data_IF_688447751167
#
_entry.id   IF_688447751167
#
_cell.length_a   1.000
_cell.length_b   1.000
_cell.length_c   1.000
_cell.angle_alpha   90.00
_cell.angle_beta   90.00
_cell.angle_gamma   90.00
#
_symmetry.space_group_name_H-M   'P 1'
#
loop_
_entity.id
_entity.type
_entity.pdbx_description
1 polymer ?
#
# COMPACT_ATOMS: atom_id res chain seq x y z
N UNK A 1 16.92 -16.19 -35.80
CA UNK A 1 16.81 -15.78 -34.46
C UNK A 1 16.88 -14.79 -34.05
N UNK A 2 16.14 -13.48 -33.85
CA UNK A 2 16.47 -11.91 -33.23
C UNK A 2 14.90 -11.69 -33.24
N UNK A 3 14.06 -11.79 -31.91
CA UNK A 3 13.05 -11.58 -31.48
C UNK A 3 13.04 -11.37 -29.77
N UNK A 4 13.24 -9.68 -29.93
CA UNK A 4 12.98 -9.42 -28.63
C UNK A 4 13.70 -8.17 -28.07
N UNK A 5 13.51 -7.18 -28.85
CA UNK A 5 14.00 -5.88 -28.31
C UNK A 5 13.35 -5.04 -29.67
N UNK A 6 12.53 -4.49 -30.07
CA UNK A 6 12.38 -4.14 -31.36
C UNK A 6 12.89 -2.39 -31.94
N UNK A 7 13.87 -1.98 -31.05
CA UNK A 7 14.20 -0.72 -31.41
C UNK A 7 15.84 -1.17 -31.09
N UNK A 8 16.61 -0.45 -32.20
CA UNK A 8 18.08 -0.47 -32.07
C UNK A 8 18.75 1.32 -31.73
N UNK A 9 18.84 1.21 -30.55
CA UNK A 9 19.11 2.73 -30.61
C UNK A 9 20.44 3.16 -30.71
N UNK A 10 21.38 1.97 -31.37
CA UNK A 10 22.25 2.57 -32.29
C UNK A 10 21.90 2.85 -33.19
N UNK A 11 21.17 2.33 -34.15
CA UNK A 11 20.42 2.73 -35.27
C UNK A 11 19.82 4.25 -35.46
N UNK A 12 19.06 4.38 -33.86
CA UNK A 12 18.19 5.56 -33.80
C UNK A 12 18.85 6.65 -33.90
N UNK A 13 20.19 6.37 -32.99
CA UNK A 13 20.92 7.91 -33.17
C UNK A 13 21.80 7.97 -34.31
N UNK A 14 21.90 6.40 -34.88
CA UNK A 14 22.85 6.74 -36.25
C UNK A 14 24.32 6.26 -35.94
N UNK A 15 24.81 6.05 -35.01
CA UNK A 15 26.53 6.01 -34.06
C UNK A 15 26.87 4.12 -34.41
N UNK A 16 28.03 4.42 -34.40
CA UNK A 16 28.66 2.84 -33.94
C UNK A 16 28.36 2.43 -32.82
N UNK A 17 28.07 1.33 -32.74
CA UNK A 17 28.31 0.06 -31.30
C UNK A 17 29.59 0.97 -30.24
N UNK A 18 30.84 0.75 -31.04
CA UNK A 18 31.81 1.53 -30.49
C UNK A 18 32.19 3.07 -29.82
N UNK A 19 31.02 4.15 -30.15
CA UNK A 19 30.64 5.28 -30.07
C UNK A 19 31.14 5.64 -28.82
N UNK A 20 32.05 6.73 -28.87
CA UNK A 20 32.34 7.47 -27.17
C UNK A 20 31.03 8.44 -26.86
N UNK A 21 31.05 8.62 -25.50
CA UNK A 21 29.53 9.67 -24.80
C UNK A 21 29.82 10.81 -25.76
N UNK A 22 31.01 11.51 -26.43
CA UNK A 22 31.11 12.88 -26.87
C UNK A 22 30.44 12.54 -28.22
N UNK A 23 30.46 11.54 -29.06
CA UNK A 23 29.95 11.31 -30.53
C UNK A 23 28.19 10.77 -30.04
N UNK A 24 28.10 10.12 -29.15
CA UNK A 24 26.67 10.18 -28.95
C UNK A 24 26.19 11.43 -28.86
N UNK A 25 26.77 12.26 -28.00
CA UNK A 25 26.21 13.26 -27.69
C UNK A 25 25.85 14.69 -28.87
N UNK A 26 26.97 14.80 -29.97
CA UNK A 26 27.10 15.37 -31.13
C UNK A 26 26.27 14.74 -31.67
N UNK A 27 25.52 13.49 -32.24
CA UNK A 27 24.76 13.06 -32.88
C UNK A 27 23.49 13.65 -32.45
N UNK A 28 23.16 13.10 -31.36
CA UNK A 28 22.00 13.68 -30.45
C UNK A 28 21.74 14.82 -31.08
N UNK A 29 22.57 16.00 -30.67
CA UNK A 29 22.64 17.33 -30.59
C UNK A 29 22.03 17.38 -32.55
N UNK A 30 22.62 16.55 -33.42
CA UNK A 30 22.68 17.11 -34.56
C UNK A 30 21.04 16.45 -35.52
N UNK A 31 20.60 15.80 -34.46
CA UNK A 31 19.32 15.01 -34.55
C UNK A 31 18.20 15.48 -34.05
N UNK A 32 18.51 15.86 -32.49
CA UNK A 32 17.15 16.98 -31.97
C UNK A 32 17.08 18.86 -32.82
N UNK A 33 18.06 19.08 -32.99
CA UNK A 33 18.13 20.36 -34.18
C UNK A 33 17.23 19.97 -35.32
N UNK A 34 16.83 18.91 -35.80
CA UNK A 34 16.66 18.49 -37.76
C UNK A 34 14.92 18.48 -36.95
N UNK A 35 15.05 17.29 -36.06
CA UNK A 35 13.66 17.29 -35.14
C UNK A 35 12.84 18.34 -34.56
N UNK A 36 13.13 19.23 -34.35
CA UNK A 36 13.00 20.17 -33.57
C UNK A 36 11.16 20.36 -34.13
N UNK A 37 10.38 20.63 -33.04
CA UNK A 37 9.23 21.03 -33.66
C UNK A 37 8.97 22.38 -34.31
N UNK A 38 9.63 23.61 -34.18
CA UNK A 38 9.87 24.50 -34.05
C UNK A 38 10.96 24.86 -35.94
N UNK A 39 11.42 24.00 -36.36
CA UNK A 39 12.11 23.63 -37.49
C UNK A 39 11.58 22.59 -38.47
N UNK A 40 11.04 21.58 -37.67
CA UNK A 40 10.44 20.90 -38.79
C UNK A 40 9.16 20.56 -38.18
N UNK A 41 8.00 20.42 -39.56
CA UNK A 41 6.56 20.38 -39.42
C UNK A 41 5.83 19.17 -40.02
N UNK A 42 6.38 18.24 -40.14
CA UNK A 42 6.15 17.31 -40.62
C UNK A 42 5.76 16.70 -39.27
N UNK A 43 4.26 15.50 -39.51
CA UNK A 43 3.74 15.11 -39.11
C UNK A 43 4.14 13.76 -37.91
N UNK A 44 5.38 13.19 -38.81
CA UNK A 44 6.39 12.47 -37.90
C UNK A 44 7.39 13.01 -37.39
N UNK A 45 7.40 13.87 -37.35
CA UNK A 45 8.81 14.71 -36.53
C UNK A 45 8.91 14.83 -34.78
N UNK A 46 7.88 14.58 -34.48
CA UNK A 46 7.39 14.54 -33.21
C UNK A 46 7.71 12.92 -32.46
N UNK A 47 7.47 12.21 -32.86
CA UNK A 47 7.44 10.85 -33.14
C UNK A 47 9.12 9.91 -33.02
N UNK A 48 9.76 10.57 -34.50
CA UNK A 48 11.14 10.82 -34.54
C UNK A 48 11.74 11.46 -33.19
N UNK A 49 11.44 12.33 -33.04
CA UNK A 49 12.20 12.97 -31.62
C UNK A 49 11.81 12.52 -30.34
N UNK A 50 10.87 11.70 -30.08
CA UNK A 50 10.78 10.74 -28.93
C UNK A 50 11.57 9.80 -28.69
N UNK A 51 12.10 8.68 -29.88
CA UNK A 51 12.59 8.05 -30.40
C UNK A 51 14.38 8.40 -29.80
N UNK A 52 14.37 9.30 -30.49
CA UNK A 52 15.96 9.85 -30.09
C UNK A 52 16.21 10.04 -28.64
N UNK A 53 15.19 10.90 -28.32
CA UNK A 53 15.76 11.25 -26.81
C UNK A 53 15.67 10.03 -25.73
N UNK A 54 15.05 9.19 -26.37
CA UNK A 54 14.87 7.85 -25.57
C UNK A 54 16.16 6.76 -25.93
N UNK A 55 16.39 6.84 -26.70
CA UNK A 55 17.82 6.84 -27.40
C UNK A 55 18.98 7.23 -26.64
N UNK A 56 19.14 8.72 -26.33
CA UNK A 56 20.12 9.41 -25.85
C UNK A 56 20.29 9.14 -24.09
N UNK A 57 19.08 9.04 -23.53
CA UNK A 57 18.26 8.56 -22.18
C UNK A 57 19.09 7.62 -22.10
N UNK A 58 19.11 6.41 -22.83
CA UNK A 58 20.26 4.75 -22.34
C UNK A 58 21.36 5.11 -22.66
N UNK A 59 21.90 5.68 -23.63
CA UNK A 59 23.23 5.38 -24.33
C UNK A 59 24.12 6.77 -23.27
N UNK A 60 23.78 8.04 -23.01
CA UNK A 60 24.39 8.95 -22.25
C UNK A 60 25.42 8.67 -20.99
N UNK A 61 24.64 7.38 -20.12
CA UNK A 61 25.28 7.37 -18.79
C UNK A 61 25.53 5.98 -18.51
N UNK A 62 26.78 5.34 -18.68
CA UNK A 62 27.46 4.03 -18.53
C UNK A 62 27.12 2.91 -17.90
N UNK A 63 26.22 3.27 -17.38
CA UNK A 63 25.72 1.68 -16.56
C UNK A 63 23.92 1.05 -17.01
N UNK A 64 23.58 2.74 -17.59
CA UNK A 64 22.28 1.80 -18.38
C UNK A 64 22.74 1.39 -20.04
N UNK A 65 23.80 2.22 -20.48
CA UNK A 65 24.12 1.38 -21.59
C UNK A 65 24.75 0.05 -21.48
N UNK A 66 25.92 -0.24 -20.65
CA UNK A 66 25.93 -1.46 -20.39
C UNK A 66 25.09 -2.65 -20.36
N UNK A 67 23.91 -1.65 -19.61
CA UNK A 67 23.12 -3.08 -19.48
C UNK A 67 22.15 -3.31 -20.46
N UNK A 68 21.66 -2.14 -21.32
CA UNK A 68 21.23 -2.09 -22.66
C UNK A 68 22.14 -2.99 -23.88
N UNK A 69 23.76 -3.31 -23.66
CA UNK A 69 24.84 -3.99 -24.71
C UNK A 69 24.12 -5.44 -24.01
N UNK A 70 24.44 -6.01 -22.60
CA UNK A 70 24.40 -6.95 -22.21
C UNK A 70 22.94 -7.77 -22.29
N UNK A 71 22.03 -6.62 -22.73
CA UNK A 71 20.45 -7.30 -22.86
C UNK A 71 20.57 -7.89 -24.73
N UNK A 72 21.31 -6.96 -25.08
CA UNK A 72 21.21 -7.32 -26.50
C UNK A 72 22.20 -7.98 -27.05
N UNK A 73 23.21 -8.31 -26.03
CA UNK A 73 24.39 -9.47 -26.78
C UNK A 73 23.89 -10.77 -26.91
N UNK A 74 22.34 -11.07 -26.59
CA UNK A 74 21.58 -12.62 -25.71
C UNK A 74 22.40 -13.28 -24.64
N UNK A 75 23.54 -12.36 -23.74
CA UNK A 75 24.24 -13.19 -22.57
C UNK A 75 23.02 -13.15 -21.06
N UNK A 76 22.85 -14.19 -21.35
CA UNK A 76 21.72 -14.73 -20.01
C UNK A 76 22.68 -14.52 -18.27
N UNK A 77 23.89 -13.83 -18.80
CA UNK A 77 24.84 -13.63 -17.44
C UNK A 77 24.39 -12.32 -17.00
N UNK A 78 23.37 -11.16 -17.52
CA UNK A 78 23.09 -10.04 -16.82
C UNK A 78 21.54 -10.75 -15.92
N UNK A 79 21.57 -11.56 -15.70
CA UNK A 79 20.65 -11.95 -15.03
C UNK A 79 20.95 -12.61 -13.41
N UNK A 80 22.04 -11.70 -12.83
CA UNK A 80 22.25 -11.56 -11.22
C UNK A 80 21.32 -10.76 -10.39
N UNK A 81 20.84 -11.93 -10.09
CA UNK A 81 19.76 -11.78 -8.28
C UNK A 81 18.59 -11.05 -8.57
N UNK A 82 17.25 -11.16 -8.89
CA UNK A 82 15.77 -10.68 -8.68
C UNK A 82 14.95 -12.20 -8.60
N UNK A 83 14.65 -12.51 -7.36
CA UNK A 83 13.70 -13.96 -7.72
C UNK A 83 12.23 -13.29 -8.24
N UNK A 84 11.83 -13.78 -9.22
CA UNK A 84 10.22 -13.53 -9.78
C UNK A 84 9.35 -14.59 -8.90
N UNK A 85 8.10 -13.89 -8.55
CA UNK A 85 7.02 -15.13 -7.95
C UNK A 85 5.69 -13.96 -7.26
N UNK A 86 5.37 -13.03 -7.82
CA UNK A 86 3.53 -12.91 -7.47
C UNK A 86 2.80 -13.06 -6.51
N UNK A 87 1.60 -12.65 -6.94
CA UNK A 87 0.67 -11.27 -7.40
C UNK A 87 0.06 -10.22 -7.10
N UNK A 88 -0.31 -8.88 -7.61
CA UNK A 88 -1.41 -7.92 -7.39
C UNK A 88 -1.94 -7.18 -5.94
N UNK A 89 -1.97 -5.92 -7.09
CA UNK A 89 -2.66 -4.67 -5.64
C UNK A 89 -2.63 -3.93 -6.38
N UNK A 90 -3.85 -3.32 -7.18
CA UNK A 90 -4.01 -2.20 -7.53
C UNK A 90 -4.88 -1.69 -6.33
N UNK A 91 -3.87 -0.09 -6.22
CA UNK A 91 -4.91 0.82 -5.22
C UNK A 91 -4.48 2.44 -5.54
N UNK A 92 -4.93 3.26 -6.68
CA UNK A 92 -5.51 4.83 -6.51
C UNK A 92 -5.22 5.37 -5.17
N UNK A 93 -4.70 6.54 -5.07
CA UNK A 93 -5.24 6.99 -3.78
C UNK A 93 -4.21 8.48 -3.31
N UNK A 94 -4.41 9.37 -4.04
CA UNK A 94 -4.34 10.44 -3.31
C UNK A 94 -3.01 11.03 -3.27
N UNK A 95 -2.45 12.61 -3.87
CA UNK A 95 -1.66 13.66 -3.92
C UNK A 95 -1.68 14.67 -2.38
N UNK A 96 -0.70 15.45 -2.16
CA UNK A 96 -0.66 16.53 -1.84
C UNK A 96 0.56 15.97 -0.59
N UNK A 97 1.61 16.49 -0.32
CA UNK A 97 1.85 17.75 -0.47
C UNK A 97 3.40 18.21 -0.28
N UNK A 98 4.07 18.29 -1.03
CA UNK A 98 5.65 18.73 -0.58
C UNK A 98 6.52 19.31 -2.52
N UNK A 99 7.45 20.45 -2.39
CA UNK A 99 7.56 21.80 -2.76
C UNK A 99 8.31 21.76 -4.43
N UNK A 100 8.19 20.83 -4.73
CA UNK A 100 9.16 20.83 -6.54
C UNK A 100 7.98 21.15 -7.36
N UNK A 101 6.83 21.10 -7.64
CA UNK A 101 5.84 21.30 -8.38
C UNK A 101 6.30 22.43 -9.51
N UNK A 102 7.29 22.81 -10.17
CA UNK A 102 7.27 23.52 -10.48
C UNK A 102 8.40 23.66 -11.39
N UNK A 103 7.94 23.38 -12.79
CA UNK A 103 8.74 24.35 -14.06
C UNK A 103 9.83 22.82 -14.63
N UNK A 104 9.16 21.91 -15.55
CA UNK A 104 9.62 21.41 -16.49
C UNK A 104 8.70 20.81 -17.63
N UNK A 105 9.02 21.01 -18.71
CA UNK A 105 8.27 20.77 -19.80
C UNK A 105 7.64 19.51 -20.37
N UNK A 106 7.94 18.39 -19.83
CA UNK A 106 7.49 16.94 -19.69
C UNK A 106 7.38 16.58 -18.72
N UNK A 107 5.98 16.24 -18.41
CA UNK A 107 5.57 15.43 -17.35
C UNK A 107 5.92 13.54 -17.12
N UNK A 108 5.64 13.20 -16.24
CA UNK A 108 5.41 11.97 -15.80
C UNK A 108 6.81 10.62 -15.21
N UNK A 109 7.80 11.95 -15.15
CA UNK A 109 8.94 10.38 -14.74
C UNK A 109 8.54 10.40 -12.92
N UNK A 110 8.21 9.41 -12.55
CA UNK A 110 8.21 8.69 -11.48
C UNK A 110 9.05 8.88 -10.88
N UNK A 111 10.10 9.86 -10.24
CA UNK A 111 11.13 9.52 -9.26
C UNK A 111 10.95 8.85 -7.89
N UNK A 112 9.88 9.03 -7.59
CA UNK A 112 9.43 7.09 -6.75
C UNK A 112 10.28 6.05 -6.33
N UNK A 113 10.50 5.74 -7.75
CA UNK A 113 11.03 4.79 -8.31
C UNK A 113 13.00 4.25 -7.42
N UNK A 114 13.13 5.75 -7.82
CA UNK A 114 14.41 5.71 -7.63
C UNK A 114 15.35 5.82 -6.13
N UNK A 115 14.71 6.27 -4.80
CA UNK A 115 14.86 5.60 -3.86
C UNK A 115 14.25 4.11 -3.33
N UNK A 116 14.23 3.39 -3.83
CA UNK A 116 13.48 1.98 -3.51
C UNK A 116 14.52 1.01 -3.65
N UNK A 117 15.74 0.94 -4.73
CA UNK A 117 16.68 0.10 -5.31
C UNK A 117 17.91 -0.33 -4.87
N UNK A 118 18.37 0.11 -3.47
CA UNK A 118 19.28 -0.34 -2.65
C UNK A 118 18.54 -0.76 -1.59
N UNK A 119 18.64 -2.58 -2.15
CA UNK A 119 18.02 -3.69 -0.90
C UNK A 119 19.73 -4.03 -0.36
N UNK A 120 20.56 -3.22 0.23
CA UNK A 120 21.77 -3.45 1.02
C UNK A 120 20.60 -4.16 1.81
N UNK A 121 21.93 -5.32 2.44
CA UNK A 121 21.09 -6.15 3.62
C UNK A 121 21.59 -4.97 4.29
N UNK A 122 20.79 -4.49 4.75
CA UNK A 122 20.72 -3.26 6.15
C UNK A 122 21.31 -3.99 7.45
N UNK A 123 22.49 -3.62 8.01
CA UNK A 123 23.30 -4.22 9.34
C UNK A 123 22.80 -3.05 10.38
N UNK A 124 21.39 -2.36 10.15
CA UNK A 124 20.72 -1.45 11.40
C UNK A 124 20.06 -2.32 12.56
N UNK A 125 20.52 -1.84 13.79
CA UNK A 125 20.17 -2.54 14.39
C UNK A 125 18.36 -2.09 14.80
N UNK A 126 17.04 -2.71 14.84
CA UNK A 126 16.22 -1.93 14.27
C UNK A 126 14.96 -2.74 15.33
N UNK A 127 15.22 -3.04 16.70
CA UNK A 127 14.50 -3.73 17.27
C UNK A 127 12.82 -3.11 17.05
N UNK A 128 12.11 -4.86 16.41
CA UNK A 128 10.83 -4.24 15.64
C UNK A 128 9.87 -5.68 16.62
N UNK A 129 8.65 -5.41 17.21
CA UNK A 129 8.18 -6.32 17.85
C UNK A 129 7.13 -7.01 16.28
N UNK A 130 7.08 -8.49 16.13
CA UNK A 130 6.81 -9.52 15.53
C UNK A 130 5.19 -8.80 15.26
N UNK A 131 4.96 -8.86 13.95
CA UNK A 131 3.59 -8.21 13.66
C UNK A 131 2.62 -9.60 13.79
N UNK A 132 1.29 -9.31 14.24
CA UNK A 132 0.31 -10.15 14.54
C UNK A 132 -0.48 -10.98 12.96
N UNK A 133 -0.44 -11.41 13.27
CA UNK A 133 -0.76 -13.01 11.77
C UNK A 133 -2.30 -13.10 12.10
N UNK A 134 -3.12 -12.50 10.86
CA UNK A 134 -4.77 -12.72 10.50
C UNK A 134 -4.95 -13.89 9.66
N UNK A 135 -5.45 -14.93 10.03
CA UNK A 135 -5.92 -16.12 9.35
C UNK A 135 -7.40 -16.22 9.30
N UNK A 136 -8.21 -16.15 8.56
CA UNK A 136 -9.76 -16.42 8.48
C UNK A 136 -10.06 -17.76 8.04
N UNK A 137 -10.91 -18.53 9.04
CA UNK A 137 -11.01 -19.84 8.68
C UNK A 137 -12.61 -19.72 8.52
N UNK A 138 -13.11 -20.40 6.79
CA UNK A 138 -14.54 -21.00 6.86
C UNK A 138 -14.61 -21.99 7.22
N UNK A 139 -15.73 -21.77 8.00
CA UNK A 139 -16.66 -23.11 8.81
C UNK A 139 -17.69 -23.00 7.81
N UNK A 140 -18.44 -24.82 8.16
CA UNK A 140 -19.66 -24.92 7.71
C UNK A 140 -20.83 -24.41 8.81
N UNK A 141 -21.70 -24.69 8.84
CA UNK A 141 -22.76 -24.37 9.92
C UNK A 141 -22.53 -25.69 10.88
N UNK A 142 -22.48 -26.68 10.34
CA UNK A 142 -22.69 -28.22 11.38
C UNK A 142 -21.27 -28.05 12.34
N UNK A 143 -20.13 -27.16 11.72
CA UNK A 143 -18.54 -27.44 12.57
C UNK A 143 -19.04 -26.52 12.97
N UNK A 144 -19.53 -24.84 13.22
CA UNK A 144 -19.50 -23.62 13.73
C UNK A 144 -20.50 -24.69 15.23
N UNK A 145 -21.73 -24.95 14.83
CA UNK A 145 -22.63 -25.68 16.09
C UNK A 145 -21.78 -26.60 16.84
N UNK A 146 -21.22 -27.02 16.30
CA UNK A 146 -20.72 -28.72 17.21
C UNK A 146 -19.06 -28.63 17.15
N UNK A 147 -18.16 -27.51 17.19
CA UNK A 147 -16.73 -27.44 17.34
C UNK A 147 -16.25 -28.08 16.13
N UNK A 148 -14.85 -28.01 15.94
CA UNK A 148 -13.98 -28.79 15.06
C UNK A 148 -12.66 -28.24 15.40
N UNK A 149 -12.30 -29.11 15.34
CA UNK A 149 -10.14 -29.18 15.28
C UNK A 149 -10.01 -29.07 13.98
N UNK A 150 -9.37 -28.43 13.90
CA UNK A 150 -8.59 -27.95 11.76
C UNK A 150 -7.02 -27.26 12.44
N UNK A 151 -6.10 -28.39 11.41
CA UNK A 151 -4.61 -28.14 10.99
C UNK A 151 -4.98 -27.17 9.96
N UNK A 152 -3.75 -25.97 10.60
CA UNK A 152 -4.08 -25.00 9.47
C UNK A 152 -1.96 -24.53 9.37
N UNK A 153 -1.98 -24.97 8.23
CA UNK A 153 -0.64 -24.87 7.91
C UNK A 153 -0.19 -22.88 7.21
N UNK A 154 0.63 -22.02 7.71
CA UNK A 154 0.55 -20.84 7.34
C UNK A 154 1.96 -20.41 7.57
N UNK A 155 2.47 -19.69 6.60
CA UNK A 155 4.10 -19.31 6.41
C UNK A 155 4.55 -18.13 7.94
N UNK A 156 4.76 -18.42 8.61
CA UNK A 156 5.50 -17.03 9.31
C UNK A 156 7.33 -16.63 9.62
N UNK A 157 7.35 -15.61 10.31
CA UNK A 157 8.65 -15.51 10.58
C UNK A 157 9.00 -16.23 11.26
N UNK A 158 9.78 -17.15 11.78
CA UNK A 158 10.41 -17.60 12.89
C UNK A 158 11.53 -17.14 13.36
N UNK A 159 12.28 -17.49 14.59
CA UNK A 159 13.48 -16.74 15.16
C UNK A 159 14.32 -17.75 14.54
N UNK A 160 15.14 -17.07 14.35
CA UNK A 160 16.33 -18.20 13.42
C UNK A 160 16.82 -18.66 14.46
N UNK A 161 17.28 -20.16 14.39
CA UNK A 161 17.74 -20.75 15.39
C UNK A 161 19.34 -20.36 15.21
N UNK A 162 19.60 -20.49 13.70
CA UNK A 162 21.50 -20.49 14.37
C UNK A 162 22.10 -19.31 15.11
N UNK A 163 21.38 -17.94 15.11
CA UNK A 163 21.58 -17.15 16.04
C UNK A 163 20.47 -16.43 17.44
N UNK A 164 19.50 -17.78 17.64
CA UNK A 164 18.96 -17.78 18.66
C UNK A 164 17.92 -16.60 18.12
N UNK A 165 17.38 -15.59 17.25
CA UNK A 165 16.83 -14.48 17.05
C UNK A 165 17.55 -13.29 17.24
N UNK A 166 18.80 -13.61 17.29
CA UNK A 166 19.76 -12.10 18.08
C UNK A 166 20.39 -11.48 16.93
N UNK A 167 20.01 -12.19 15.36
CA UNK A 167 20.84 -11.51 14.25
C UNK A 167 22.71 -11.68 14.66
N UNK A 168 22.74 -12.07 15.19
CA UNK A 168 24.35 -11.51 15.23
C UNK A 168 24.97 -13.34 15.48
N UNK A 169 26.17 -13.92 14.82
CA UNK A 169 26.83 -14.78 15.03
C UNK A 169 27.10 -15.22 16.12
N UNK A 170 28.29 -14.03 17.22
CA UNK A 170 28.78 -14.47 17.92
C UNK A 170 28.49 -13.38 19.00
N UNK A 171 28.23 -12.27 19.03
CA UNK A 171 27.85 -10.90 20.03
C UNK A 171 26.46 -10.57 19.90
N UNK A 172 25.61 -10.99 20.62
CA UNK A 172 24.64 -10.26 21.37
C UNK A 172 23.95 -8.98 21.44
N UNK A 173 25.01 -8.31 21.77
CA UNK A 173 24.84 -6.86 21.58
C UNK A 173 25.04 -6.14 20.33
N UNK A 174 24.22 -5.09 20.01
CA UNK A 174 24.42 -4.27 18.91
C UNK A 174 25.87 -3.09 19.22
N UNK A 175 26.41 -2.81 18.51
CA UNK A 175 27.78 -2.43 18.57
C UNK A 175 26.84 -0.65 17.71
N UNK A 176 27.80 0.41 18.39
CA UNK A 176 27.65 1.51 18.34
C UNK A 176 28.06 1.84 16.72
N UNK A 177 27.08 2.65 15.67
CA UNK A 177 27.56 2.61 14.44
C UNK A 177 28.66 3.64 14.05
N UNK A 178 29.61 3.22 13.31
CA UNK A 178 31.13 4.25 13.24
C UNK A 178 30.72 5.36 12.66
N UNK A 179 30.05 4.92 11.31
CA UNK A 179 29.66 6.56 10.73
C UNK A 179 29.39 7.67 10.97
N UNK A 180 28.12 7.09 11.77
CA UNK A 180 27.19 8.90 12.97
C UNK A 180 27.66 8.45 13.95
N UNK A 181 28.83 7.49 14.73
CA UNK A 181 29.48 7.50 15.92
C UNK A 181 27.69 7.48 16.98
N UNK A 182 26.58 6.76 16.59
CA UNK A 182 25.59 6.81 17.58
C UNK A 182 24.45 7.49 17.48
N UNK A 183 24.77 9.23 16.18
CA UNK A 183 23.67 10.25 16.34
C UNK A 183 22.83 9.11 15.49
N UNK A 184 22.84 8.46 15.07
CA UNK A 184 22.00 8.26 13.62
C UNK A 184 21.58 8.60 12.26
N UNK A 185 22.34 9.75 12.36
CA UNK A 185 22.14 10.86 11.57
C UNK A 185 23.57 11.49 10.73
N UNK A 186 23.79 11.56 9.98
CA UNK A 186 24.92 12.28 9.22
C UNK A 186 24.58 14.10 8.31
N UNK A 187 25.09 14.66 9.10
CA UNK A 187 25.34 16.48 8.56
C UNK A 187 26.04 16.38 7.11
N UNK A 188 25.10 16.44 5.89
CA UNK A 188 26.18 16.82 4.61
C UNK A 188 25.55 18.54 4.85
N UNK A 189 27.09 19.13 4.60
CA UNK A 189 27.32 20.49 4.48
C UNK A 189 27.11 20.90 3.12
N UNK A 190 25.81 21.31 2.91
CA UNK A 190 25.64 21.98 1.21
C UNK A 190 25.90 23.45 0.80
N UNK A 191 26.55 23.81 2.16
CA UNK A 191 27.00 25.13 1.76
C UNK A 191 27.89 25.87 0.87
N UNK A 192 28.92 25.07 0.72
CA UNK A 192 29.52 25.08 -0.58
C UNK A 192 29.15 24.93 -2.36
N UNK A 193 27.63 24.71 -2.56
CA UNK A 193 27.59 24.34 -4.05
C UNK A 193 26.35 25.09 -4.52
N UNK A 194 25.43 25.55 -3.41
CA UNK A 194 24.09 26.39 -3.14
C UNK A 194 23.66 27.10 -2.31
N UNK A 195 24.61 27.59 -1.30
CA UNK A 195 23.85 28.31 0.25
C UNK A 195 23.05 28.03 1.06
N UNK A 196 22.58 26.62 0.36
CA UNK A 196 21.49 26.34 1.13
C UNK A 196 22.34 25.55 2.52
N UNK A 197 22.10 25.99 3.74
CA UNK A 197 23.03 25.39 4.76
C UNK A 197 22.73 23.63 4.97
N UNK A 198 23.21 23.25 6.27
CA UNK A 198 23.34 22.01 6.50
C UNK A 198 21.97 21.01 6.35
N UNK A 199 21.94 19.89 6.09
CA UNK A 199 20.96 19.22 5.76
C UNK A 199 20.94 17.67 6.57
N UNK A 200 20.50 17.38 7.50
CA UNK A 200 20.10 16.17 8.02
C UNK A 200 19.89 15.06 7.50
N UNK A 201 20.80 13.96 6.84
CA UNK A 201 20.28 12.57 6.55
C UNK A 201 20.76 11.70 7.33
N UNK A 202 19.42 10.38 7.31
CA UNK A 202 19.68 9.75 8.35
C UNK A 202 20.91 8.75 7.66
N UNK A 203 21.52 8.12 8.70
CA UNK A 203 22.54 7.21 8.67
C UNK A 203 22.21 5.93 7.64
N UNK A 204 23.03 5.98 6.03
CA UNK A 204 22.44 4.90 5.71
C UNK A 204 23.06 3.03 6.48
N UNK A 205 24.20 3.50 6.99
CA UNK A 205 24.24 2.23 7.79
C UNK A 205 23.61 1.97 8.83
N UNK A 206 22.93 2.52 9.68
CA UNK A 206 22.32 1.99 10.73
C UNK A 206 21.12 2.47 10.58
N UNK A 207 20.30 3.04 9.66
CA UNK A 207 18.87 3.46 8.94
C UNK A 207 18.86 4.36 10.52
N UNK A 208 19.31 5.50 10.64
CA UNK A 208 18.81 6.16 12.06
C UNK A 208 18.84 5.53 13.46
N UNK A 209 19.15 4.31 13.51
CA UNK A 209 18.87 3.81 15.03
C UNK A 209 20.00 4.03 15.70
N UNK A 210 21.08 4.50 14.72
CA UNK A 210 22.58 4.49 15.80
C UNK A 210 23.56 3.68 16.07
N UNK A 211 22.75 2.13 15.88
CA UNK A 211 23.22 1.39 16.16
C UNK A 211 23.48 0.13 14.80
N UNK A 212 24.49 -0.88 15.12
CA UNK A 212 24.91 -1.93 13.84
C UNK A 212 25.02 -3.13 14.51
N UNK A 213 24.59 -4.09 13.67
CA UNK A 213 24.82 -5.42 13.66
C UNK A 213 26.44 -5.66 13.21
N UNK A 214 27.61 -6.09 14.29
CA UNK A 214 28.29 -6.08 13.39
C UNK A 214 28.48 -7.45 12.42
N UNK A 215 28.66 -8.43 13.08
CA UNK A 215 28.88 -9.76 12.94
C UNK A 215 27.15 -10.48 12.34
N UNK A 216 26.56 -10.27 11.38
CA UNK A 216 25.40 -10.67 10.63
C UNK A 216 25.37 -11.96 10.87
N UNK A 217 24.42 -12.93 11.46
CA UNK A 217 24.29 -14.30 10.70
C UNK A 217 24.06 -14.67 9.60
N UNK A 218 24.47 -14.90 8.89
CA UNK A 218 24.81 -15.88 7.54
C UNK A 218 23.27 -16.40 7.22
N UNK A 219 22.44 -16.79 7.72
CA UNK A 219 21.24 -17.60 7.27
C UNK A 219 19.84 -16.33 7.56
N UNK A 220 20.31 -15.48 8.35
CA UNK A 220 19.12 -14.30 8.28
C UNK A 220 19.75 -13.01 7.72
N UNK A 221 20.68 -13.23 7.64
CA UNK A 221 21.54 -11.79 7.28
C UNK A 221 21.37 -10.23 7.98
N UNK A 222 21.37 -10.90 9.06
CA UNK A 222 21.27 -10.01 9.95
C UNK A 222 19.90 -9.23 10.89
N UNK A 223 18.42 -9.85 10.23
CA UNK A 223 17.48 -9.94 10.16
C UNK A 223 16.72 -10.51 12.00
N UNK A 224 17.64 -11.41 11.99
CA UNK A 224 17.17 -12.49 13.25
C UNK A 224 16.03 -13.46 13.83
N UNK A 225 15.37 -13.15 12.06
CA UNK A 225 14.32 -14.01 11.70
C UNK A 225 14.45 -14.65 10.27
N UNK A 226 13.72 -15.86 9.70
CA UNK A 226 13.63 -16.42 8.41
C UNK A 226 12.50 -16.71 8.27
N UNK A 227 11.61 -16.81 7.16
CA UNK A 227 10.47 -17.46 6.69
C UNK A 227 10.65 -18.66 7.05
N UNK A 228 9.59 -19.48 7.77
CA UNK A 228 9.42 -20.82 7.50
C UNK A 228 7.47 -21.32 7.82
N UNK A 229 7.72 -22.30 7.49
CA UNK A 229 6.01 -22.83 6.85
C UNK A 229 5.60 -23.37 8.83
N UNK A 230 4.74 -22.83 9.30
CA UNK A 230 4.36 -23.51 10.96
C UNK A 230 2.81 -24.21 10.71
N UNK A 231 2.52 -25.55 11.32
CA UNK A 231 1.31 -25.99 11.94
C UNK A 231 1.04 -25.86 12.65
N UNK A 232 -0.53 -25.32 12.69
CA UNK A 232 -0.69 -25.22 13.86
C UNK A 232 -2.08 -25.70 14.12
N UNK A 233 -2.98 -26.64 15.28
CA UNK A 233 -4.22 -27.30 15.23
C UNK A 233 -5.03 -26.78 16.08
N UNK A 234 -5.89 -25.82 15.71
CA UNK A 234 -6.75 -25.17 16.51
C UNK A 234 -7.93 -26.00 16.89
N UNK A 235 -8.36 -25.72 18.21
CA UNK A 235 -9.86 -26.18 18.35
C UNK A 235 -10.75 -24.63 18.68
N UNK A 236 -12.12 -25.07 17.76
CA UNK A 236 -12.78 -24.01 17.49
C UNK A 236 -13.74 -24.63 18.05
N UNK A 237 -14.65 -23.90 18.76
CA UNK A 237 -15.65 -24.23 20.63
C UNK A 237 -17.04 -24.19 19.64
N UNK A 238 -17.27 -25.57 20.08
CA UNK A 238 -19.09 -25.60 19.87
C UNK A 238 -19.68 -23.75 19.73
N UNK A 239 -20.24 -24.04 19.03
CA UNK A 239 -21.36 -22.92 18.79
C UNK A 239 -20.70 -21.65 18.44
N UNK A 240 -19.37 -21.71 18.10
CA UNK A 240 -19.17 -20.28 17.32
C UNK A 240 -19.89 -19.74 16.09
N UNK A 241 -19.90 -18.64 15.91
CA UNK A 241 -20.45 -18.11 15.44
C UNK A 241 -19.34 -16.54 14.28
N UNK A 242 -20.20 -15.89 13.24
CA UNK A 242 -19.15 -15.31 12.42
C UNK A 242 -18.79 -14.06 12.74
N UNK A 243 -17.41 -13.61 13.22
CA UNK A 243 -16.66 -13.08 13.55
C UNK A 243 -15.86 -13.28 14.69
N UNK A 244 -16.05 -14.12 15.61
CA UNK A 244 -15.52 -15.00 16.06
C UNK A 244 -14.41 -14.99 16.18
N UNK A 245 -13.12 -14.49 17.56
CA UNK A 245 -11.81 -14.28 16.70
C UNK A 245 -10.83 -15.32 17.92
N UNK A 246 -10.23 -16.04 17.30
CA UNK A 246 -9.56 -16.68 18.41
C UNK A 246 -8.21 -16.80 18.30
N UNK A 247 -7.75 -16.20 19.35
CA UNK A 247 -6.59 -15.31 19.52
C UNK A 247 -5.17 -16.36 20.50
N UNK A 248 -4.31 -16.92 19.42
CA UNK A 248 -2.93 -18.02 20.32
C UNK A 248 -2.05 -16.90 20.40
N UNK A 249 -1.75 -16.75 21.43
CA UNK A 249 -0.47 -16.07 22.23
C UNK A 249 1.11 -16.77 21.18
N UNK A 250 1.66 -15.88 20.51
CA UNK A 250 3.47 -15.98 20.50
C UNK A 250 3.52 -16.67 19.13
N UNK A 251 2.36 -16.96 18.39
CA UNK A 251 2.37 -17.77 17.23
C UNK A 251 2.10 -17.24 15.81
N UNK A 252 2.27 -15.59 16.11
CA UNK A 252 2.40 -14.60 14.85
C UNK A 252 3.90 -14.82 14.56
N UNK A 253 4.16 -13.75 13.96
CA UNK A 253 5.60 -13.15 13.39
C UNK A 253 6.89 -13.19 14.60
N UNK A 254 7.59 -13.51 14.56
CA UNK A 254 8.95 -13.67 14.83
C UNK A 254 9.56 -11.84 15.23
N UNK A 255 9.76 -11.67 16.17
CA UNK A 255 10.14 -10.30 16.26
C UNK A 255 11.18 -9.97 15.71
N UNK A 256 11.94 -8.54 15.34
CA UNK A 256 13.44 -8.77 14.78
C UNK A 256 14.31 -8.51 15.93
N UNK A 257 15.35 -8.87 16.08
CA UNK A 257 17.18 -8.75 17.23
C UNK A 257 16.28 -9.48 18.59
N UNK A 258 15.73 -10.29 18.74
CA UNK A 258 15.33 -10.47 20.10
C UNK A 258 13.66 -9.90 20.30
N UNK A 259 13.42 -9.32 19.94
CA UNK A 259 12.38 -8.41 20.39
C UNK A 259 11.19 -9.46 20.47
N UNK A 260 10.12 -9.56 21.06
CA UNK A 260 8.52 -10.36 21.62
C UNK A 260 8.03 -10.68 19.97
N UNK A 261 7.54 -11.60 20.26
CA UNK A 261 6.59 -12.59 18.86
C UNK A 261 5.23 -11.97 18.90
N UNK A 262 4.58 -11.82 17.46
CA UNK A 262 3.45 -11.59 17.79
C UNK A 262 2.65 -12.54 18.21
N UNK A 263 1.28 -12.67 17.62
CA UNK A 263 -0.10 -13.38 17.86
C UNK A 263 -0.87 -13.55 16.43
N UNK A 264 -1.28 -14.95 16.69
CA UNK A 264 -1.73 -15.89 15.61
C UNK A 264 -3.49 -15.73 15.89
N UNK A 265 -4.35 -14.68 15.15
CA UNK A 265 -5.77 -14.45 15.28
C UNK A 265 -6.45 -14.94 14.38
N UNK A 266 -6.92 -15.83 14.75
CA UNK A 266 -7.93 -16.74 13.53
C UNK A 266 -9.36 -16.03 13.78
N UNK A 267 -10.00 -15.48 12.57
CA UNK A 267 -11.24 -15.01 12.43
C UNK A 267 -12.23 -15.99 11.65
N UNK A 268 -13.08 -16.62 12.47
CA UNK A 268 -13.92 -17.61 12.32
C UNK A 268 -14.69 -16.83 11.12
N UNK A 269 -14.94 -17.33 9.45
CA UNK A 269 -15.76 -16.67 9.25
C UNK A 269 -17.55 -18.08 8.62
N UNK A 270 -18.26 -17.79 8.86
CA UNK A 270 -19.45 -18.58 8.58
C UNK A 270 -20.21 -18.09 7.47
N UNK A 271 -20.21 -18.64 6.35
CA UNK A 271 -20.84 -18.04 4.97
C UNK A 271 -22.02 -17.95 5.18
N UNK A 272 -23.21 -18.96 5.86
CA UNK A 272 -24.54 -18.91 6.38
C UNK A 272 -25.15 -17.41 6.99
N UNK A 273 -24.25 -16.93 7.71
CA UNK A 273 -24.37 -15.79 8.86
C UNK A 273 -24.27 -14.41 8.48
N UNK A 274 -23.21 -14.80 7.32
CA UNK A 274 -22.99 -13.63 6.84
C UNK A 274 -24.31 -12.88 5.26
N UNK A 275 -24.35 -11.63 5.74
CA UNK A 275 -25.37 -10.79 4.76
C UNK A 275 -24.46 -10.77 3.23
N UNK A 276 -24.97 -10.65 1.94
CA UNK A 276 -24.30 -10.43 0.87
C UNK A 276 -24.05 -9.09 1.18
N UNK A 277 -23.21 -8.31 0.32
CA UNK A 277 -22.95 -6.98 0.15
C UNK A 277 -23.93 -6.03 -0.21
N UNK A 278 -25.07 -6.63 -1.32
CA UNK A 278 -26.24 -5.88 -1.03
C UNK A 278 -27.32 -6.04 0.10
N UNK A 279 -27.32 -7.03 0.95
CA UNK A 279 -28.58 -7.36 1.84
C UNK A 279 -27.60 -5.95 3.04
N UNK A 280 -26.46 -5.80 3.36
CA UNK A 280 -25.57 -5.38 4.35
C UNK A 280 -26.31 -3.97 3.92
N UNK A 281 -26.29 -3.19 2.75
CA UNK A 281 -26.18 -1.88 2.01
C UNK A 281 -27.80 -1.83 2.54
N UNK A 282 -28.84 -2.68 2.00
CA UNK A 282 -30.15 -3.13 2.25
C UNK A 282 -30.43 -2.14 4.23
N UNK A 283 -30.24 -3.25 4.50
CA UNK A 283 -30.29 -3.24 6.03
C UNK A 283 -29.86 -1.92 6.78
N UNK A 284 -28.69 -1.37 6.33
CA UNK A 284 -28.58 0.20 6.45
C UNK A 284 -28.86 1.13 6.04
N UNK A 285 -29.74 1.13 5.21
CA UNK A 285 -30.87 1.82 4.20
C UNK A 285 -32.16 1.85 4.88
N UNK A 286 -32.25 0.65 5.63
CA UNK A 286 -33.70 0.80 6.13
C UNK A 286 -33.25 1.31 8.01
N UNK A 287 -32.54 0.80 7.67
CA UNK A 287 -31.53 1.72 9.20
C UNK A 287 -31.41 3.51 9.14
N UNK A 288 -31.05 3.72 8.51
CA UNK A 288 -31.12 4.90 8.16
C UNK A 288 -32.75 5.58 7.72
N UNK A 289 -33.22 5.00 7.47
CA UNK A 289 -34.72 5.37 7.23
C UNK A 289 -35.57 5.35 8.75
N UNK A 290 -34.86 4.19 9.53
CA UNK A 290 -36.09 3.93 10.77
C UNK A 290 -35.77 5.38 11.54
N UNK A 291 -34.00 6.08 11.65
CA UNK A 291 -34.11 6.68 11.97
C UNK A 291 -34.89 8.04 12.12
N UNK A 292 -34.47 8.53 10.43
CA UNK A 292 -35.22 9.49 9.85
C UNK A 292 -37.05 9.80 10.20
N UNK A 293 -37.39 8.42 9.88
CA UNK A 293 -38.88 8.39 10.30
C UNK A 293 -39.28 8.51 11.84
N UNK A 294 -38.12 8.08 12.84
CA UNK A 294 -38.30 8.57 14.36
C UNK A 294 -38.31 10.41 14.30
N UNK A 295 -37.80 10.82 13.42
CA UNK A 295 -37.22 12.74 13.51
C UNK A 295 -38.99 13.12 13.09
N UNK A 296 -39.36 12.25 11.96
CA UNK A 296 -41.26 12.57 11.58
C UNK A 296 -41.62 12.40 12.67
N UNK A 297 -41.84 11.45 13.28
CA UNK A 297 -42.73 10.83 14.20
C UNK A 297 -42.93 12.21 15.62
N UNK A 298 -41.57 12.36 15.70
CA UNK A 298 -41.48 13.73 16.69
C UNK A 298 -41.82 15.18 16.38
N UNK A 299 -42.20 15.41 14.92
CA UNK A 299 -42.82 16.38 14.40
C UNK A 299 -41.70 17.50 14.20
N UNK A 300 -40.40 16.66 14.13
CA UNK A 300 -39.21 17.85 14.06
C UNK A 300 -39.02 17.93 12.59
N UNK A 301 -39.47 19.12 11.82
CA UNK A 301 -39.54 19.01 10.41
C UNK A 301 -39.84 17.82 9.75
N UNK A 302 -40.87 17.48 9.78
CA UNK A 302 -41.39 16.42 9.17
C UNK A 302 -41.36 16.47 7.50
N UNK A 303 -41.50 17.35 6.88
CA UNK A 303 -40.83 17.63 5.44
C UNK A 303 -39.92 17.16 4.41
N UNK A 304 -38.80 17.55 5.26
CA UNK A 304 -37.66 17.22 4.85
C UNK A 304 -37.32 16.01 4.53
N UNK A 305 -37.39 15.19 5.58
CA UNK A 305 -37.64 14.33 5.82
C UNK A 305 -37.98 13.01 4.93
N UNK A 306 -39.06 12.88 4.78
CA UNK A 306 -40.64 12.76 4.16
C UNK A 306 -40.22 12.40 2.41
N UNK A 307 -39.76 13.15 1.84
CA UNK A 307 -39.30 12.32 0.48
C UNK A 307 -37.82 11.60 0.37
N UNK A 308 -37.31 11.73 1.36
CA UNK A 308 -36.04 10.81 1.23
C UNK A 308 -36.50 9.64 1.53
N UNK A 309 -37.51 9.42 2.58
CA UNK A 309 -37.94 8.06 3.75
C UNK A 309 -38.48 7.09 2.68
N UNK A 310 -39.39 7.44 1.35
CA UNK A 310 -39.86 6.25 0.36
C UNK A 310 -38.84 5.47 -0.34
N UNK A 311 -37.86 6.81 -0.92
CA UNK A 311 -36.18 5.51 -1.61
C UNK A 311 -35.88 4.63 -1.19
N UNK A 312 -35.15 5.54 0.10
CA UNK A 312 -34.87 4.78 1.26
C UNK A 312 -35.16 3.79 1.40
N UNK A 313 -36.52 3.15 1.71
CA UNK A 313 -37.26 2.14 2.28
C UNK A 313 -36.79 0.86 1.18
N UNK A 314 -37.97 1.63 -0.23
CA UNK A 314 -37.80 1.42 -1.36
C UNK A 314 -36.61 0.42 -2.08
N UNK A 315 -35.35 1.42 -1.94
CA UNK A 315 -33.99 0.38 -2.18
C UNK A 315 -33.45 0.08 -1.00
N UNK A 316 -33.89 -0.34 0.28
CA UNK A 316 -33.47 -1.07 1.20
C UNK A 316 -34.44 -2.35 1.34
N UNK A 317 -35.17 -2.54 1.19
CA UNK A 317 -36.02 -3.68 1.08
C UNK A 317 -36.06 -4.59 -0.01
N UNK A 318 -35.65 -3.66 -1.47
CA UNK A 318 -35.24 -4.05 -2.52
C UNK A 318 -33.69 -4.99 -2.51
N UNK A 319 -33.03 -4.65 -1.86
CA UNK A 319 -31.39 -5.04 -1.53
C UNK A 319 -31.63 -5.96 -0.75
N UNK A 320 -32.29 -6.40 -0.01
CA UNK A 320 -32.65 -6.95 0.86
C UNK A 320 -33.31 -8.53 0.27
N UNK A 321 -34.30 -8.27 -0.63
CA UNK A 321 -34.89 -8.99 -1.47
C UNK A 321 -34.35 -10.18 -2.43
N UNK A 322 -33.56 -9.40 -3.04
CA UNK A 322 -32.69 -9.57 -4.02
C UNK A 322 -31.65 -10.67 -3.64
N UNK A 323 -31.39 -10.66 -2.51
CA UNK A 323 -29.97 -11.87 -1.83
C UNK A 323 -30.39 -12.93 -1.44
N UNK A 324 -32.00 -13.08 -1.08
CA UNK A 324 -32.64 -13.94 -0.30
C UNK A 324 -32.40 -13.86 1.07
N UNK A 325 -33.83 -14.17 1.74
CA UNK A 325 -33.79 -13.93 3.11
C UNK A 325 -33.64 -15.09 3.48
N UNK A 326 -32.66 -15.78 4.28
CA UNK A 326 -32.09 -16.79 5.44
C UNK A 326 -32.55 -16.43 6.43
N UNK A 327 -33.74 -17.43 7.09
CA UNK A 327 -34.19 -17.26 8.71
C UNK A 327 -33.50 -17.77 9.59
N UNK A 328 -32.14 -17.53 9.44
CA UNK A 328 -31.41 -17.79 10.58
C UNK A 328 -31.07 -17.10 11.73
N UNK A 329 -30.74 -17.52 13.05
CA UNK A 329 -30.45 -16.42 13.60
C UNK A 329 -29.40 -15.88 13.92
N UNK A 330 -28.02 -16.06 13.04
CA UNK A 330 -27.03 -15.71 12.84
C UNK A 330 -27.36 -14.34 11.92
N UNK A 331 -27.92 -14.54 10.77
CA UNK A 331 -28.41 -14.23 9.81
C UNK A 331 -28.84 -12.62 10.16
N UNK A 332 -29.97 -12.99 11.47
CA UNK A 332 -30.66 -11.53 11.93
C UNK A 332 -29.79 -10.96 12.52
N UNK A 333 -28.82 -11.80 13.50
CA UNK A 333 -27.81 -10.86 14.36
C UNK A 333 -26.89 -9.99 13.05
N UNK A 334 -26.63 -10.22 12.13
CA UNK A 334 -25.84 -9.75 11.32
C UNK A 334 -26.47 -8.47 10.46
N UNK A 335 -27.71 -8.63 10.64
CA UNK A 335 -28.69 -7.63 9.85
C UNK A 335 -29.22 -6.83 11.08
N UNK A 336 -29.10 -7.16 12.26
CA UNK A 336 -29.38 -5.89 13.39
C UNK A 336 -28.28 -5.20 13.33
N UNK A 337 -27.00 -5.89 13.40
CA UNK A 337 -25.74 -5.01 13.44
C UNK A 337 -25.70 -4.17 12.22
N UNK A 338 -26.04 -4.10 11.24
CA UNK A 338 -25.96 -3.43 10.09
C UNK A 338 -27.17 -2.29 10.36
N UNK A 339 -28.39 -2.59 10.60
CA UNK A 339 -29.28 -1.96 10.81
C UNK A 339 -29.16 -0.61 12.01
N UNK A 340 -28.55 -1.16 13.16
CA UNK A 340 -28.04 -0.51 14.17
C UNK A 340 -27.06 0.35 13.51
N UNK A 341 -25.89 0.14 12.50
CA UNK A 341 -24.85 1.30 11.90
C UNK A 341 -25.74 2.22 11.35
N UNK A 342 -26.61 1.40 10.72
CA UNK A 342 -27.24 2.32 9.79
C UNK A 342 -28.45 2.90 10.25
N UNK A 343 -28.61 2.98 11.45
CA UNK A 343 -29.09 4.03 12.48
C UNK A 343 -28.40 5.20 13.07
N UNK A 344 -27.37 4.92 13.01
CA UNK A 344 -26.16 5.68 13.82
C UNK A 344 -25.83 6.64 12.63
N UNK A 345 -25.48 6.04 11.65
CA UNK A 345 -25.12 7.48 10.35
C UNK A 345 -26.27 7.77 9.77
N UNK A 346 -27.71 7.65 10.07
CA UNK A 346 -28.85 8.34 9.86
C UNK A 346 -29.16 9.25 11.01
N UNK A 347 -28.75 9.28 12.04
CA UNK A 347 -28.75 10.08 13.38
C UNK A 347 -27.19 10.88 13.13
N UNK A 348 -26.53 10.58 12.60
CA UNK A 348 -25.23 12.14 12.01
C UNK A 348 -25.52 12.57 10.87
N UNK A 349 -26.54 12.18 9.97
CA UNK A 349 -27.01 12.57 9.11
C UNK A 349 -28.22 13.93 8.99
N UNK A 350 -28.74 13.18 10.38
CA UNK A 350 -29.88 14.17 10.60
C UNK A 350 -29.82 15.42 11.22
N UNK A 351 -28.31 15.26 12.25
CA UNK A 351 -27.80 16.08 12.72
C UNK A 351 -27.03 17.51 11.90
N UNK A 352 -26.19 16.99 10.84
CA UNK A 352 -25.89 17.45 9.80
C UNK A 352 -26.92 18.28 8.95
N UNK A 353 -28.04 18.07 8.91
CA UNK A 353 -29.11 18.31 8.00
C UNK A 353 -29.45 19.50 8.57
N UNK A 354 -29.99 19.32 10.29
CA UNK A 354 -30.43 20.37 11.30
C UNK A 354 -29.85 21.18 11.24
N UNK A 355 -28.47 21.06 11.35
CA UNK A 355 -27.45 22.54 11.84
C UNK A 355 -27.25 22.85 9.71
N UNK A 356 -27.37 22.03 8.90
CA UNK A 356 -27.28 23.44 7.51
C UNK A 356 -28.70 23.91 7.59
N UNK A 357 -29.87 23.29 8.06
CA UNK A 357 -30.66 24.04 7.86
C UNK A 357 -30.66 25.15 8.84
N UNK A 358 -30.59 25.21 9.85
CA UNK A 358 -30.42 26.21 11.33
C UNK A 358 -29.53 27.43 10.27
N UNK A 359 -28.63 27.12 9.59
CA UNK A 359 -27.33 28.26 9.16
C UNK A 359 -28.10 29.03 7.95
N UNK A 360 -28.90 28.46 7.33
CA UNK A 360 -29.71 28.60 6.04
C UNK A 360 -31.23 29.67 6.92
N UNK A 361 -31.99 29.27 7.95
CA UNK A 361 -32.90 29.84 8.51
C UNK A 361 -32.61 31.37 9.41
N UNK A 362 -31.11 31.38 9.81
CA UNK A 362 -30.57 32.30 10.27
C UNK A 362 -29.92 33.53 9.19
N UNK A 363 -30.02 33.46 8.08
CA UNK A 363 -29.65 34.31 6.87
C UNK A 363 -30.56 35.26 6.54
N UNK A 364 -32.31 34.36 6.77
CA UNK A 364 -32.91 35.28 6.10
C UNK A 364 -33.82 36.47 7.37
N UNK A 365 -33.13 36.48 8.51
CA UNK A 365 -33.69 37.77 9.69
C UNK A 365 -32.88 38.83 9.54
N UNK A 366 -31.78 39.11 8.91
CA UNK A 366 -31.15 40.13 8.48
C UNK A 366 -31.47 41.01 7.83
N UNK A 367 -32.28 41.59 7.93
CA UNK A 367 -33.29 42.82 6.78
C UNK A 367 -32.34 44.03 6.85
N UNK A 368 -31.74 44.17 5.50
CA UNK A 368 -30.94 45.55 5.08
C UNK A 368 -31.72 46.52 5.88
N UNK A 369 -31.34 46.66 6.64
CA UNK A 369 -31.49 48.57 7.40
C UNK A 369 -30.92 49.47 6.39
N UNK A 370 -31.27 49.90 5.79
CA UNK A 370 -30.59 50.60 4.32
C UNK A 370 -30.57 52.04 5.38
N UNK A 371 -29.48 52.28 5.51
CA UNK A 371 -29.01 53.99 5.84
C UNK A 371 -29.67 55.38 4.88
#
# INVERSE_FOLDING_TARGET
MAAMNEKDYYAILGVSESATAEEIRKAFQTKARKLHPDVNKEPDAEERFKEVSEAYAVLSDAEKRRRYDAMRSGSFFGSGYGPSGYPGGTSYGNYGDWPFDGGFPFGNIDFSSWTSSSRGRSRAYKPQTGADISYDITLSDSDAKNGVKKGITYQRYVSCEACGGKGSQHKAEAATCPTCKGTGHIDVDLSSLFGVGRIQLDCPECEGTGHVVQDPCEVCGGAGRVLSASELTIDIPANSHDGDQIRMKGKGNAGTNGSATGDFIVTIKVPSEQLSLQQKAGARLIGIAAMLLFFVVLNLRAPLFAIILIPLIFFGVRNIIAGGIKMNIGWWRSFANAFLSGIINGAFFSIIIMTLYACTAGLGHVGYMGM
#
